data_IF_077368727074
#
_entry.id   IF_077368727074
#
_cell.length_a   1.000
_cell.length_b   1.000
_cell.length_c   1.000
_cell.angle_alpha   90.00
_cell.angle_beta   90.00
_cell.angle_gamma   90.00
#
_symmetry.space_group_name_H-M   'P 1'
#
loop_
_entity.id
_entity.type
_entity.pdbx_description
1 polymer ?
#
# COMPACT_ATOMS: atom_id res chain seq x y z
N UNK A 1 -8.39 -25.37 9.62
CA UNK A 1 -7.27 -25.75 8.61
C UNK A 1 -7.44 -24.67 7.04
N UNK A 2 -8.50 -24.25 6.64
CA UNK A 2 -8.85 -23.53 5.71
C UNK A 2 -8.23 -21.48 6.29
N UNK A 3 -8.25 -21.36 7.55
CA UNK A 3 -8.29 -20.36 7.62
C UNK A 3 -6.56 -19.72 8.31
N UNK A 4 -6.02 -21.27 8.68
CA UNK A 4 -4.22 -21.20 8.45
C UNK A 4 -3.44 -20.91 7.14
N UNK A 5 -4.16 -21.63 5.92
CA UNK A 5 -4.23 -21.80 4.88
C UNK A 5 -3.99 -19.99 4.25
N UNK A 6 -4.93 -19.73 4.69
CA UNK A 6 -5.44 -18.07 4.63
C UNK A 6 -4.41 -17.15 5.13
N UNK A 7 -4.13 -17.20 6.43
CA UNK A 7 -3.42 -16.23 7.03
C UNK A 7 -1.99 -17.06 6.56
N UNK A 8 -1.37 -17.86 6.00
CA UNK A 8 -0.21 -18.04 5.08
C UNK A 8 -0.39 -17.70 4.10
N UNK A 9 -1.46 -17.50 3.25
CA UNK A 9 -1.09 -16.83 1.76
C UNK A 9 -1.09 -15.72 1.85
N UNK A 10 -1.70 -14.71 2.75
CA UNK A 10 -2.06 -13.30 3.19
C UNK A 10 -0.08 -12.78 3.35
N UNK A 11 0.23 -13.70 4.21
CA UNK A 11 1.47 -13.30 4.95
C UNK A 11 2.58 -13.38 3.62
N UNK A 12 2.62 -14.66 2.65
CA UNK A 12 3.06 -14.43 1.73
C UNK A 12 2.93 -13.57 0.37
N UNK A 13 1.61 -12.86 0.40
CA UNK A 13 1.35 -12.00 -0.21
C UNK A 13 2.27 -10.36 0.26
N UNK A 14 1.54 -10.25 1.80
CA UNK A 14 2.50 -9.19 2.27
C UNK A 14 3.91 -8.97 1.88
N UNK A 15 4.88 -10.11 1.96
CA UNK A 15 6.01 -10.32 1.62
C UNK A 15 6.60 -10.12 0.46
N UNK A 16 5.69 -10.58 -0.71
CA UNK A 16 5.85 -10.07 -2.30
C UNK A 16 5.47 -8.83 -2.30
N UNK A 17 4.77 -8.16 -1.93
CA UNK A 17 4.63 -6.40 -2.19
C UNK A 17 5.66 -6.03 -1.41
N UNK A 18 5.79 -6.08 -0.56
CA UNK A 18 7.10 -5.22 0.10
C UNK A 18 8.32 -5.72 -0.81
N UNK A 19 8.72 -6.64 -1.02
CA UNK A 19 9.66 -6.46 -1.83
C UNK A 19 9.55 -6.37 -3.18
N UNK A 20 8.65 -6.38 -4.04
CA UNK A 20 8.36 -5.33 -4.95
C UNK A 20 8.53 -4.12 -4.95
N UNK A 21 7.35 -3.22 -3.58
CA UNK A 21 8.06 -2.10 -3.42
C UNK A 21 9.80 -1.72 -3.46
N UNK A 22 10.51 -2.47 -2.50
CA UNK A 22 11.62 -2.26 -2.30
C UNK A 22 12.32 -2.39 -3.91
N UNK A 23 12.21 -3.36 -4.94
CA UNK A 23 12.83 -3.47 -6.32
C UNK A 23 12.31 -1.83 -6.79
N UNK A 24 10.80 -1.98 -7.24
CA UNK A 24 10.60 -0.63 -7.67
C UNK A 24 10.76 0.62 -6.88
N UNK A 25 11.34 0.64 -5.61
CA UNK A 25 12.23 1.61 -5.04
C UNK A 25 13.48 1.87 -5.33
N UNK A 26 14.15 0.77 -5.72
CA UNK A 26 15.79 0.89 -6.22
C UNK A 26 15.62 1.31 -7.88
N UNK A 27 14.65 0.70 -8.48
CA UNK A 27 15.02 1.19 -9.88
C UNK A 27 14.46 2.74 -9.87
N UNK A 28 13.28 2.97 -9.58
CA UNK A 28 13.36 4.54 -9.48
C UNK A 28 14.67 5.83 -9.09
N UNK A 29 15.12 4.84 -8.46
CA UNK A 29 16.33 5.77 -7.69
C UNK A 29 17.13 5.56 -8.67
N UNK A 30 17.67 4.58 -9.18
CA UNK A 30 18.70 4.59 -10.49
C UNK A 30 18.08 5.38 -11.64
N UNK A 31 16.87 5.38 -11.82
CA UNK A 31 16.54 6.02 -12.88
C UNK A 31 16.68 7.91 -12.50
N UNK A 32 15.92 7.63 -11.23
CA UNK A 32 15.69 9.70 -11.49
C UNK A 32 17.07 10.13 -10.61
N UNK A 33 17.54 9.56 -9.61
CA UNK A 33 18.52 9.81 -8.69
C UNK A 33 17.90 10.61 -7.67
N UNK A 34 16.74 10.44 -7.67
CA UNK A 34 16.27 10.93 -6.46
C UNK A 34 15.86 9.71 -5.16
N UNK A 35 16.85 10.23 -3.66
CA UNK A 35 16.42 9.63 -2.88
C UNK A 35 14.51 9.95 -2.22
N UNK A 36 14.09 11.02 -2.70
CA UNK A 36 12.52 11.29 -2.42
C UNK A 36 12.14 10.07 -3.39
N UNK A 37 12.22 10.42 -4.31
CA UNK A 37 10.98 9.42 -5.36
C UNK A 37 11.12 8.15 -4.87
N UNK A 38 12.10 7.63 -4.68
CA UNK A 38 12.84 5.97 -4.48
C UNK A 38 11.89 5.67 -2.68
N UNK A 39 12.21 6.83 -2.18
CA UNK A 39 11.41 6.27 -0.66
C UNK A 39 9.92 6.59 -0.89
N UNK A 40 8.86 7.41 -1.55
CA UNK A 40 8.01 7.13 -2.17
C UNK A 40 7.60 6.02 -2.37
N UNK A 41 8.40 5.73 -3.26
CA UNK A 41 7.64 4.03 -4.00
C UNK A 41 8.00 2.77 -3.19
N UNK A 42 8.93 3.33 -2.15
CA UNK A 42 9.24 2.03 -1.27
C UNK A 42 7.77 2.02 -0.24
N UNK A 43 7.77 3.53 0.29
CA UNK A 43 6.39 3.65 1.26
C UNK A 43 5.12 3.10 0.54
N UNK A 44 4.75 3.84 -0.99
CA UNK A 44 3.40 2.45 -1.69
C UNK A 44 3.94 1.57 -1.45
N UNK A 45 4.80 0.80 -1.67
CA UNK A 45 4.44 -0.71 -2.03
C UNK A 45 4.58 -1.03 -0.67
N UNK A 46 4.96 -0.77 0.77
CA UNK A 46 4.63 -0.94 1.92
C UNK A 46 3.21 -0.49 2.38
N UNK A 47 2.53 0.38 1.79
CA UNK A 47 1.22 0.53 1.68
C UNK A 47 0.14 -0.23 1.17
N UNK A 48 0.51 -0.86 0.18
CA UNK A 48 -0.21 -1.73 -0.54
C UNK A 48 -0.09 -3.38 0.07
N UNK A 49 1.49 -3.71 0.68
CA UNK A 49 1.27 -4.51 1.27
C UNK A 49 0.52 -4.70 2.63
N UNK A 50 0.40 -3.44 3.60
CA UNK A 50 -0.39 -3.61 4.72
C UNK A 50 -2.08 -3.38 3.74
N UNK A 51 -2.85 -3.02 3.25
CA UNK A 51 -3.98 -2.86 2.52
C UNK A 51 -4.24 -4.76 2.12
N UNK A 52 -3.16 -5.47 1.87
CA UNK A 52 -3.57 -6.72 1.24
C UNK A 52 -3.70 -7.96 2.41
N UNK A 53 -3.32 -7.88 3.52
CA UNK A 53 -3.70 -8.25 4.89
C UNK A 53 -4.87 -7.57 5.59
N UNK A 54 -5.56 -6.49 5.06
CA UNK A 54 -6.77 -5.87 5.94
C UNK A 54 -7.79 -5.08 4.76
N UNK A 55 -7.70 -5.75 4.07
CA UNK A 55 -8.47 -5.56 2.78
C UNK A 55 -9.64 -4.34 3.23
N UNK A 56 -10.90 -4.99 3.79
CA UNK A 56 -11.94 -4.26 4.70
C UNK A 56 -11.46 -2.93 5.56
N UNK A 57 -10.43 -2.98 6.47
CA UNK A 57 -10.54 -1.78 7.11
C UNK A 57 -9.87 -0.87 6.33
N UNK A 58 -8.96 -1.20 5.45
CA UNK A 58 -8.28 0.02 4.47
C UNK A 58 -9.34 0.58 3.40
N UNK A 59 -10.45 0.18 2.76
CA UNK A 59 -10.91 0.33 2.01
C UNK A 59 -12.32 0.94 2.77
N UNK A 60 -12.76 0.60 3.95
CA UNK A 60 -13.29 1.28 4.76
C UNK A 60 -12.68 3.03 5.07
N UNK A 61 -11.65 2.69 5.57
CA UNK A 61 -10.63 4.17 5.76
C UNK A 61 -10.37 5.20 4.50
N UNK A 62 -10.35 4.78 3.26
CA UNK A 62 -10.16 5.20 2.03
C UNK A 62 -11.77 5.85 1.59
N UNK A 63 -13.17 5.28 1.85
CA UNK A 63 -14.23 5.40 1.87
C UNK A 63 -14.75 6.52 2.36
N UNK A 64 -14.13 6.27 3.58
CA UNK A 64 -14.26 7.12 5.10
C UNK A 64 -13.51 8.77 4.43
N UNK A 65 -12.15 8.55 4.25
CA UNK A 65 -11.51 9.87 3.88
C UNK A 65 -11.61 10.32 2.54
N UNK A 66 -12.16 9.68 1.57
CA UNK A 66 -12.76 10.01 0.74
C UNK A 66 -14.14 11.07 0.67
N UNK A 67 -15.12 10.56 1.68
CA UNK A 67 -16.21 10.90 2.17
C UNK A 67 -16.21 12.68 2.68
N UNK A 68 -14.57 11.92 3.65
CA UNK A 68 -14.66 13.18 4.72
C UNK A 68 -13.61 14.53 3.07
N UNK A 69 -13.07 14.38 2.37
CA UNK A 69 -12.63 15.08 1.36
C UNK A 69 -13.68 15.33 0.37
N UNK A 70 -14.69 14.72 0.26
CA UNK A 70 -15.73 15.42 -0.74
C UNK A 70 -17.01 16.74 -0.07
N UNK A 71 -17.18 16.13 1.38
CA UNK A 71 -17.69 17.38 2.36
C UNK A 71 -17.03 17.87 2.23
N UNK A 72 -15.56 18.60 2.50
CA UNK A 72 -14.87 19.92 2.56
C UNK A 72 -14.69 20.17 1.41
N UNK A 73 -15.05 19.55 0.30
CA UNK A 73 -14.98 20.51 -1.32
C UNK A 73 -16.67 20.74 -2.14
N UNK A 74 -17.23 20.48 -1.57
CA UNK A 74 -18.65 20.14 -1.46
C UNK A 74 -19.35 21.89 -0.86
N UNK A 75 -18.75 21.55 0.47
CA UNK A 75 -19.01 23.22 1.04
C UNK A 75 -18.31 24.26 1.25
N UNK A 76 -17.61 24.19 0.50
CA UNK A 76 -17.22 25.73 -0.70
C UNK A 76 -17.40 26.04 -1.82
#
# INVERSE_FOLDING_TARGET
MEQLYLDVANQWLYWVFVGAGILFGAIVYFKSRSAGKAIATVLIGFALAAVSKDPQRYTDLLGRGLTWVADRVTFN
#
